data_IF_263446355943
#
_entry.id   IF_263446355943
#
_cell.length_a   1.000
_cell.length_b   1.000
_cell.length_c   1.000
_cell.angle_alpha   90.00
_cell.angle_beta   90.00
_cell.angle_gamma   90.00
#
_symmetry.space_group_name_H-M   'P 1'
#
loop_
_entity.id
_entity.type
_entity.pdbx_description
1 polymer ?
#
# COMPACT_ATOMS: atom_id res chain seq x y z
N UNK A 1 -19.77 -1.85 40.34
CA UNK A 1 -18.35 -2.05 40.04
C UNK A 1 -18.06 -1.07 38.72
N UNK A 2 -17.23 -0.05 39.24
CA UNK A 2 -17.38 0.71 38.41
C UNK A 2 -15.86 0.19 37.43
N UNK A 3 -16.59 0.64 36.04
CA UNK A 3 -16.31 0.73 34.76
C UNK A 3 -15.05 2.10 34.70
N UNK A 4 -13.39 1.71 34.54
CA UNK A 4 -12.65 2.92 34.15
C UNK A 4 -12.12 2.15 32.48
N UNK A 5 -12.73 2.42 31.34
CA UNK A 5 -12.66 2.33 29.97
C UNK A 5 -11.30 3.94 29.91
N UNK A 6 -9.93 3.90 29.95
CA UNK A 6 -9.14 5.04 29.46
C UNK A 6 -9.08 4.88 28.18
N UNK A 7 -9.93 6.40 27.63
CA UNK A 7 -9.60 6.43 26.00
C UNK A 7 -8.54 7.46 25.78
N UNK A 8 -7.40 6.65 25.38
CA UNK A 8 -6.38 7.71 24.40
C UNK A 8 -6.74 8.43 23.52
N UNK A 9 -7.06 9.82 23.38
CA UNK A 9 -7.45 10.51 22.72
C UNK A 9 -5.79 10.73 22.33
N UNK A 10 -5.72 9.98 21.24
CA UNK A 10 -4.30 10.63 20.20
C UNK A 10 -4.57 11.84 19.39
N UNK A 11 -4.31 13.11 19.70
CA UNK A 11 -4.41 13.97 19.06
C UNK A 11 -3.99 14.10 17.42
N UNK A 12 -4.75 14.45 16.71
CA UNK A 12 -4.41 14.45 15.15
C UNK A 12 -3.09 15.43 15.42
N UNK A 13 -2.05 14.75 14.26
CA UNK A 13 -0.82 15.39 13.81
C UNK A 13 -1.19 16.48 13.19
N UNK A 14 -0.18 17.72 13.42
CA UNK A 14 -0.90 18.80 12.15
C UNK A 14 -0.23 18.08 11.05
N UNK A 15 -1.41 18.25 10.08
CA UNK A 15 -1.42 18.17 8.54
C UNK A 15 -0.25 19.47 8.02
N UNK A 16 0.95 18.91 7.81
CA UNK A 16 1.86 19.84 7.12
C UNK A 16 1.11 20.21 5.64
N UNK A 17 1.19 21.67 5.89
CA UNK A 17 -0.01 22.06 4.30
C UNK A 17 1.46 21.41 2.90
N UNK A 18 0.56 21.24 2.51
CA UNK A 18 1.63 21.13 0.76
C UNK A 18 1.96 22.22 0.86
N UNK A 19 3.23 22.62 0.85
CA UNK A 19 3.93 23.63 0.24
C UNK A 19 3.25 23.45 -1.34
N UNK A 20 2.40 24.59 -1.91
CA UNK A 20 2.53 25.12 -3.47
C UNK A 20 4.21 25.42 -3.47
N UNK A 21 4.68 24.48 -3.65
CA UNK A 21 6.19 24.82 -4.96
C UNK A 21 5.34 25.25 -6.07
N UNK A 22 5.64 25.87 -5.92
CA UNK A 22 5.83 27.45 -7.22
C UNK A 22 7.19 27.37 -7.65
N UNK A 23 7.07 26.02 -8.72
CA UNK A 23 8.70 26.23 -9.32
C UNK A 23 8.63 27.41 -10.15
N UNK A 24 9.38 27.84 -9.60
CA UNK A 24 10.44 29.19 -9.82
C UNK A 24 11.39 28.28 -10.77
N UNK A 25 11.37 27.72 -11.79
CA UNK A 25 12.27 27.44 -12.80
C UNK A 25 13.06 28.33 -12.48
N UNK A 26 14.46 28.56 -11.49
CA UNK A 26 15.66 29.04 -11.90
C UNK A 26 16.48 27.59 -12.89
N UNK A 27 16.32 28.16 -14.25
CA UNK A 27 17.57 27.33 -15.11
C UNK A 27 18.72 28.01 -15.52
N UNK A 28 19.23 27.83 -14.24
CA UNK A 28 20.83 27.77 -13.93
C UNK A 28 21.63 26.76 -13.37
N UNK A 29 21.12 25.10 -13.93
CA UNK A 29 21.79 24.35 -13.32
C UNK A 29 22.98 23.60 -14.59
N UNK A 30 23.83 23.65 -14.42
CA UNK A 30 24.63 22.50 -15.14
C UNK A 30 23.68 21.39 -16.20
N UNK A 31 24.64 21.10 -17.02
CA UNK A 31 23.94 20.22 -18.00
C UNK A 31 23.33 18.77 -17.46
N UNK A 32 24.34 18.43 -16.74
CA UNK A 32 24.44 17.31 -15.61
C UNK A 32 23.51 17.26 -14.38
N UNK A 33 23.14 18.87 -13.80
CA UNK A 33 22.29 18.79 -13.10
C UNK A 33 20.96 18.32 -13.31
N UNK A 34 20.58 19.41 -14.58
CA UNK A 34 19.33 19.21 -15.33
C UNK A 34 18.90 17.34 -15.46
N UNK A 35 19.84 16.85 -16.03
CA UNK A 35 19.75 15.74 -16.30
C UNK A 35 19.79 15.20 -14.95
N UNK A 36 20.13 15.04 -13.79
CA UNK A 36 19.62 14.15 -12.55
C UNK A 36 17.96 14.61 -11.85
N UNK A 37 18.16 16.49 -12.22
CA UNK A 37 16.69 16.49 -11.64
C UNK A 37 15.30 16.32 -12.28
N UNK A 38 15.80 15.60 -13.68
CA UNK A 38 14.76 15.16 -14.68
C UNK A 38 14.56 13.61 -14.47
N UNK A 39 15.60 12.79 -13.58
CA UNK A 39 15.30 11.75 -13.07
C UNK A 39 14.68 11.58 -11.83
N UNK A 40 15.05 12.42 -10.88
CA UNK A 40 14.12 12.90 -9.59
C UNK A 40 12.49 13.09 -9.81
N UNK A 41 12.45 14.10 -10.82
CA UNK A 41 10.88 14.29 -11.06
C UNK A 41 10.22 13.10 -11.92
N UNK A 42 11.17 12.31 -12.71
CA UNK A 42 10.64 10.95 -12.99
C UNK A 42 10.37 9.71 -12.25
N UNK A 43 11.15 9.81 -11.28
CA UNK A 43 11.04 8.55 -9.74
C UNK A 43 10.00 9.50 -9.06
N UNK A 44 9.23 10.72 -8.94
CA UNK A 44 8.49 10.94 -8.24
C UNK A 44 7.37 11.74 -9.04
N UNK A 45 7.00 11.20 -10.36
CA UNK A 45 5.78 11.71 -11.12
C UNK A 45 4.75 10.79 -10.89
N UNK A 46 4.61 9.84 -9.69
CA UNK A 46 3.33 8.98 -9.29
C UNK A 46 2.21 9.66 -8.49
N UNK A 47 2.71 11.14 -8.21
CA UNK A 47 1.83 12.11 -7.36
C UNK A 47 0.29 11.92 -8.08
N UNK A 48 0.21 12.15 -9.49
CA UNK A 48 -0.89 12.51 -10.09
C UNK A 48 -2.08 10.95 -9.61
N UNK A 49 -1.17 9.36 -9.61
CA UNK A 49 -2.00 8.54 -10.06
C UNK A 49 -1.98 8.72 -8.39
N UNK A 50 -1.43 8.69 -7.21
CA UNK A 50 -1.91 8.77 -6.20
C UNK A 50 -3.10 9.62 -6.13
N UNK A 51 -4.13 10.21 -7.14
CA UNK A 51 -5.26 10.94 -6.29
C UNK A 51 -6.35 10.33 -6.11
N UNK A 52 -6.46 9.82 -7.43
CA UNK A 52 -7.18 8.63 -7.27
C UNK A 52 -7.13 7.30 -6.76
N UNK A 53 -6.13 6.91 -6.12
CA UNK A 53 -5.47 5.93 -5.71
C UNK A 53 -6.19 5.63 -4.13
N UNK A 54 -7.56 3.96 -3.99
CA UNK A 54 -8.09 3.68 -2.83
C UNK A 54 -6.81 3.37 -1.83
N UNK A 55 -7.34 3.71 -0.43
CA UNK A 55 -6.49 3.29 0.96
C UNK A 55 -6.23 1.60 0.73
N UNK A 56 -5.46 1.02 0.68
CA UNK A 56 -5.15 -0.21 1.47
C UNK A 56 -5.03 -0.06 2.82
N UNK A 57 -5.74 -1.36 3.65
CA UNK A 57 -5.88 -0.79 4.65
C UNK A 57 -5.73 -2.59 5.15
N UNK A 58 -4.99 -2.39 6.09
CA UNK A 58 -4.68 -3.92 7.31
C UNK A 58 -4.50 -3.85 8.66
N UNK A 59 -5.71 -4.38 9.36
CA UNK A 59 -5.48 -4.18 10.48
C UNK A 59 -5.91 -2.88 11.13
N UNK A 60 -6.81 -2.21 9.93
CA UNK A 60 -6.98 -0.42 10.67
C UNK A 60 -5.82 0.36 10.64
N UNK A 61 -4.55 0.25 10.25
CA UNK A 61 -3.40 0.83 9.26
C UNK A 61 -3.64 0.78 7.92
N UNK A 62 -3.86 2.18 7.26
CA UNK A 62 -3.24 2.74 6.22
C UNK A 62 -1.57 1.90 5.70
N UNK A 63 -1.68 1.11 4.85
CA UNK A 63 0.01 0.75 4.66
C UNK A 63 0.06 0.81 2.69
N UNK A 64 -0.92 1.24 2.22
CA UNK A 64 -0.64 1.60 0.63
C UNK A 64 -1.44 2.13 0.38
N UNK A 65 -1.39 2.35 -0.84
CA UNK A 65 -2.37 2.66 -1.86
C UNK A 65 -2.80 2.03 -3.24
N UNK A 66 -3.82 1.40 -3.35
CA UNK A 66 -4.57 1.06 -4.31
C UNK A 66 -5.06 1.35 -5.79
N UNK A 67 -4.60 1.69 -6.42
CA UNK A 67 -4.96 2.14 -8.04
C UNK A 67 -6.22 1.57 -8.53
N UNK A 68 -7.24 2.22 -8.70
CA UNK A 68 -8.52 1.87 -9.57
C UNK A 68 -8.46 1.14 -10.32
N UNK A 69 -7.80 0.34 -11.12
CA UNK A 69 -7.62 -1.10 -11.50
C UNK A 69 -7.00 -1.93 -10.84
N UNK A 70 -5.95 -1.81 -9.94
CA UNK A 70 -5.50 -3.05 -8.99
C UNK A 70 -6.81 -3.18 -8.28
N UNK A 71 -7.66 -2.07 -7.79
CA UNK A 71 -9.12 -2.67 -7.20
C UNK A 71 -9.87 -3.57 -7.72
N UNK A 72 -10.44 -3.09 -9.16
CA UNK A 72 -11.27 -3.84 -9.99
C UNK A 72 -10.54 -5.47 -10.25
N UNK A 73 -9.51 -5.25 -9.78
CA UNK A 73 -8.62 -6.70 -10.37
C UNK A 73 -8.43 -7.55 -8.68
N UNK A 74 -8.95 -6.64 -7.76
CA UNK A 74 -9.42 -7.52 -6.18
C UNK A 74 -10.53 -7.63 -6.21
N UNK A 75 -11.81 -7.07 -6.40
CA UNK A 75 -13.19 -7.05 -6.25
C UNK A 75 -13.60 -8.30 -6.40
N UNK A 76 -13.46 -9.42 -7.74
CA UNK A 76 -13.58 -10.69 -7.10
C UNK A 76 -13.45 -11.38 -6.11
N UNK A 77 -12.41 -11.45 -5.38
CA UNK A 77 -11.79 -12.15 -4.10
C UNK A 77 -12.48 -11.17 -2.71
N UNK A 78 -14.07 -11.09 -2.95
CA UNK A 78 -14.66 -10.33 -1.52
C UNK A 78 -14.99 -11.31 -0.32
N UNK A 79 -14.36 -12.44 -0.58
CA UNK A 79 -13.89 -13.51 1.25
C UNK A 79 -12.82 -12.56 1.38
N UNK A 80 -12.03 -11.81 1.08
CA UNK A 80 -10.60 -11.80 1.35
C UNK A 80 -10.38 -10.27 1.54
N UNK A 81 -11.19 -9.67 0.56
CA UNK A 81 -11.38 -7.83 0.60
C UNK A 81 -12.30 -7.36 0.54
N UNK A 82 -12.67 -6.20 1.35
CA UNK A 82 -14.27 -5.75 2.16
C UNK A 82 -13.36 -4.73 0.73
N UNK A 83 -14.31 -3.43 -0.33
CA UNK A 83 -14.63 -2.30 -0.86
C UNK A 83 -15.34 -1.47 -0.25
N UNK A 84 -14.58 -0.09 -0.23
CA UNK A 84 -15.65 1.00 -0.33
C UNK A 84 -15.51 1.77 -1.51
N UNK A 85 -15.54 3.19 -1.11
CA UNK A 85 -15.44 4.03 -2.41
C UNK A 85 -14.23 4.31 -2.57
N UNK A 86 -13.71 4.35 -1.33
CA UNK A 86 -12.59 4.98 -0.97
C UNK A 86 -11.04 4.15 -0.37
N UNK A 87 -11.57 2.56 -0.13
CA UNK A 87 -10.86 1.93 0.61
C UNK A 87 -10.76 0.40 0.02
N UNK A 88 -9.48 -0.28 -0.11
CA UNK A 88 -9.77 -1.98 0.09
C UNK A 88 -8.88 -2.21 1.28
N UNK A 89 -9.97 -2.90 2.22
CA UNK A 89 -9.67 -3.60 3.29
C UNK A 89 -9.63 -5.13 3.39
N UNK A 90 -8.43 -5.56 4.18
CA UNK A 90 -7.97 -6.77 4.00
C UNK A 90 -8.86 -7.93 5.59
N UNK A 91 -9.80 -8.36 5.22
CA UNK A 91 -11.08 -8.75 6.52
C UNK A 91 -9.76 -9.63 6.96
N UNK A 92 -10.45 -9.50 8.40
CA UNK A 92 -9.56 -10.38 9.50
C UNK A 92 -11.05 -10.81 9.70
N UNK A 93 -10.50 -12.43 10.15
CA UNK A 93 -11.69 -13.53 10.64
C UNK A 93 -11.93 -13.09 12.17
N UNK A 94 -13.04 -13.42 12.24
CA UNK A 94 -13.57 -13.21 13.80
C UNK A 94 -12.83 -14.57 14.89
N UNK A 95 -12.24 -15.37 14.23
CA UNK A 95 -11.80 -17.07 14.29
C UNK A 95 -10.39 -16.65 14.42
N UNK A 96 -9.67 -16.10 14.16
CA UNK A 96 -8.15 -15.71 13.97
C UNK A 96 -7.82 -14.84 14.80
N UNK A 97 -6.52 -15.76 15.80
CA UNK A 97 -5.88 -15.43 17.18
C UNK A 97 -4.69 -14.02 16.47
N UNK A 98 -4.70 -13.47 17.76
CA UNK A 98 -3.66 -11.93 17.16
C UNK A 98 -2.54 -12.60 16.98
N UNK A 99 -1.77 -13.67 17.41
CA UNK A 99 -0.33 -14.63 17.36
C UNK A 99 -0.66 -15.09 15.83
N UNK A 100 -1.47 -15.15 15.11
CA UNK A 100 -1.41 -16.30 14.33
C UNK A 100 -1.46 -14.83 12.80
N UNK A 101 -1.98 -13.61 12.99
CA UNK A 101 -2.59 -12.66 11.73
C UNK A 101 -1.61 -12.70 10.60
N UNK A 102 -0.41 -12.01 10.90
CA UNK A 102 0.39 -12.18 10.04
C UNK A 102 0.19 -13.24 9.09
N UNK A 103 0.17 -14.77 9.52
CA UNK A 103 0.56 -15.82 8.50
C UNK A 103 -1.04 -15.76 7.97
N UNK A 104 -2.05 -15.96 8.64
CA UNK A 104 -3.65 -15.95 8.22
C UNK A 104 -3.36 -14.59 7.15
N UNK A 105 -3.60 -13.56 6.97
CA UNK A 105 -3.04 -12.51 6.64
C UNK A 105 -2.78 -12.91 4.73
N UNK A 106 -1.54 -12.68 5.43
CA UNK A 106 -0.27 -13.67 4.06
C UNK A 106 -0.46 -14.46 3.38
N UNK A 107 -1.25 -16.35 4.03
CA UNK A 107 -1.51 -17.21 3.25
C UNK A 107 -3.02 -16.49 2.63
N UNK A 108 -4.17 -16.09 2.90
CA UNK A 108 -5.40 -15.47 2.46
C UNK A 108 -4.97 -14.46 0.84
N UNK A 109 -4.18 -13.52 1.20
CA UNK A 109 -3.64 -12.61 -0.01
C UNK A 109 -2.90 -13.73 -0.66
N UNK A 110 -1.90 -14.40 -0.52
CA UNK A 110 -1.20 -15.53 -1.49
C UNK A 110 -2.20 -16.49 -2.65
N UNK A 111 -3.16 -16.64 -1.91
CA UNK A 111 -3.77 -17.47 -2.97
C UNK A 111 -4.44 -16.71 -3.74
N UNK A 112 -5.05 -15.18 -3.39
CA UNK A 112 -5.66 -14.22 -4.63
C UNK A 112 -4.22 -14.05 -5.60
N UNK A 113 -3.33 -14.05 -4.71
CA UNK A 113 -2.15 -13.48 -6.07
C UNK A 113 -1.44 -15.25 -7.18
N UNK A 114 -1.77 -15.85 -6.76
CA UNK A 114 -1.37 -16.96 -7.18
C UNK A 114 -2.85 -17.42 -8.45
N UNK A 115 -4.04 -17.03 -8.13
CA UNK A 115 -5.16 -17.37 -8.92
C UNK A 115 -4.74 -15.92 -9.70
N UNK A 116 -3.91 -14.76 -9.22
CA UNK A 116 -4.47 -13.79 -10.66
C UNK A 116 -2.94 -13.61 -11.03
N UNK A 117 -2.20 -14.57 -10.71
CA UNK A 117 -0.85 -15.17 -11.43
C UNK A 117 -1.36 -16.07 -12.63
N UNK A 118 -2.22 -17.02 -12.65
CA UNK A 118 -2.52 -18.45 -13.22
C UNK A 118 -3.40 -17.39 -14.47
N UNK A 119 -4.26 -16.46 -13.84
CA UNK A 119 -5.46 -15.66 -15.07
C UNK A 119 -4.31 -15.13 -16.24
N UNK A 120 -3.33 -15.26 -15.65
CA UNK A 120 -2.12 -13.42 -16.31
C UNK A 120 -2.73 -12.29 -16.52
N UNK A 121 -3.63 -12.05 -16.38
CA UNK A 121 -4.84 -10.99 -16.13
C UNK A 121 -3.57 -9.45 -15.49
N UNK A 122 -2.90 -9.60 -14.63
CA UNK A 122 -2.14 -9.01 -13.40
C UNK A 122 -0.29 -8.81 -14.52
N UNK A 123 -0.20 -8.13 -15.48
CA UNK A 123 1.58 -8.39 -16.02
C UNK A 123 2.41 -8.30 -15.12
N UNK A 124 2.31 -7.70 -14.38
CA UNK A 124 3.52 -7.48 -13.15
C UNK A 124 4.09 -8.69 -12.29
N UNK A 125 2.54 -10.03 -12.31
CA UNK A 125 2.98 -11.04 -11.49
C UNK A 125 3.50 -11.93 -12.11
N UNK A 126 3.82 -11.48 -13.78
CA UNK A 126 4.90 -12.39 -14.50
C UNK A 126 5.84 -12.34 -14.02
N UNK A 127 6.40 -11.51 -13.48
CA UNK A 127 7.99 -11.85 -12.94
C UNK A 127 8.07 -12.30 -11.66
N UNK A 128 7.09 -13.69 -11.11
CA UNK A 128 6.98 -14.01 -9.66
C UNK A 128 8.68 -14.65 -9.41
N UNK A 129 8.89 -14.15 -8.20
CA UNK A 129 10.57 -14.62 -8.07
C UNK A 129 10.29 -15.87 -6.82
N UNK A 130 9.58 -15.83 -6.31
CA UNK A 130 9.08 -16.95 -5.11
C UNK A 130 10.29 -16.44 -3.46
N UNK A 131 9.62 -14.83 -3.58
CA UNK A 131 10.67 -13.83 -2.61
C UNK A 131 9.37 -13.19 -1.65
N UNK A 132 9.33 -13.29 -0.56
CA UNK A 132 8.64 -12.68 0.07
C UNK A 132 9.34 -11.65 0.66
N UNK A 133 8.31 -10.61 0.19
CA UNK A 133 8.23 -9.34 0.64
C UNK A 133 7.39 -8.92 2.23
N UNK A 134 7.67 -7.96 2.76
CA UNK A 134 7.43 -7.39 4.25
C UNK A 134 6.86 -6.28 4.11
N UNK A 135 5.28 -6.13 3.96
CA UNK A 135 4.47 -4.81 3.91
C UNK A 135 4.16 -4.09 5.48
N UNK A 136 4.62 -3.13 5.65
CA UNK A 136 4.55 -2.44 6.87
C UNK A 136 4.34 -0.75 6.67
N UNK A 137 4.23 -0.30 7.20
CA UNK A 137 3.67 1.19 7.80
C UNK A 137 5.09 2.16 7.41
N UNK A 138 6.11 1.34 8.57
CA UNK A 138 7.69 1.76 8.23
C UNK A 138 8.43 0.98 8.18
N UNK A 139 9.84 1.31 7.97
CA UNK A 139 10.72 0.26 8.09
C UNK A 139 10.99 -0.32 9.49
N UNK A 140 10.66 0.64 10.61
CA UNK A 140 11.10 -0.21 12.16
C UNK A 140 9.66 -0.91 12.66
N UNK A 141 8.54 -0.56 11.78
CA UNK A 141 7.34 -1.57 12.42
C UNK A 141 7.51 -2.89 11.77
N UNK A 142 6.32 -3.51 12.37
CA UNK A 142 6.15 -5.13 12.39
C UNK A 142 5.26 -5.08 11.25
N UNK A 143 5.41 -6.21 10.62
CA UNK A 143 4.61 -6.37 9.37
C UNK A 143 3.48 -7.07 9.73
N UNK A 144 2.60 -6.23 8.47
CA UNK A 144 1.13 -6.57 8.76
C UNK A 144 0.96 -7.38 7.58
N UNK A 145 1.87 -7.80 6.37
CA UNK A 145 1.33 -9.06 5.41
C UNK A 145 2.78 -9.17 5.18
N UNK A 146 2.97 -10.56 4.74
CA UNK A 146 3.72 -10.80 3.75
C UNK A 146 2.95 -10.86 2.34
N UNK A 147 3.63 -11.04 1.03
CA UNK A 147 3.28 -10.60 -0.25
C UNK A 147 4.79 -10.85 -1.07
N UNK A 148 4.26 -12.00 -2.15
CA UNK A 148 5.50 -12.02 -2.93
C UNK A 148 6.01 -10.99 -3.89
N UNK A 149 7.16 -10.47 -4.06
CA UNK A 149 7.97 -9.04 -4.16
C UNK A 149 7.37 -8.51 -5.66
N UNK A 150 6.89 -9.30 -6.35
CA UNK A 150 6.46 -8.91 -7.71
C UNK A 150 5.03 -8.28 -7.76
N UNK A 151 4.03 -9.03 -6.32
CA UNK A 151 2.86 -8.10 -6.30
C UNK A 151 3.25 -7.20 -5.46
N UNK A 152 3.94 -6.51 -4.81
CA UNK A 152 4.54 -5.27 -3.94
C UNK A 152 3.50 -4.22 -4.75
N UNK A 153 3.86 -3.99 -5.78
CA UNK A 153 3.32 -2.11 -6.78
C UNK A 153 1.88 -2.76 -6.45
N UNK A 154 1.02 -3.85 -6.76
CA UNK A 154 -0.58 -3.69 -7.01
C UNK A 154 -0.95 -3.55 -5.76
N UNK A 155 -0.16 -3.84 -4.47
CA UNK A 155 -0.95 -2.83 -3.43
C UNK A 155 -0.28 -1.24 -2.99
N UNK A 156 0.27 -1.04 -3.77
CA UNK A 156 1.06 0.62 -4.03
C UNK A 156 1.67 0.86 -2.37
N UNK A 157 2.17 -0.24 -1.30
CA UNK A 157 2.85 -0.16 -0.27
C UNK A 157 4.49 0.08 -0.40
N UNK A 158 4.82 0.62 0.78
CA UNK A 158 6.40 1.05 0.87
C UNK A 158 7.32 -0.72 0.62
N UNK A 159 7.94 -0.54 -0.31
CA UNK A 159 8.92 -1.44 -0.31
C UNK A 159 10.45 -1.30 -0.22
N UNK A 160 11.33 -2.12 0.56
CA UNK A 160 12.23 -1.94 0.80
C UNK A 160 13.28 -2.66 -0.07
#
# INVERSE_FOLDING_TARGET
MLLLCLHASLSPMPRVPLLSLSAHSTANGTPLARSLLARVDANNCAGSAAVSAMEFIVGGDIIGAIQPCGAEVLAPFDSVFEMDENAVRLIDRPDWHQSELLRRRSDAVSRVLQALRESDTVPMLRGWRNEMLAIRTSFYSQPALLVERASAPLFGAAAY
#
